data_IF_121711149863
#
_entry.id   IF_121711149863
#
_cell.length_a   1.000
_cell.length_b   1.000
_cell.length_c   1.000
_cell.angle_alpha   90.00
_cell.angle_beta   90.00
_cell.angle_gamma   90.00
#
_symmetry.space_group_name_H-M   'P 1'
#
loop_
_entity.id
_entity.type
_entity.pdbx_description
1 polymer ?
#
# COMPACT_ATOMS: atom_id res chain seq x y z
N UNK A 1 -27.25 6.44 -0.38
CA UNK A 1 -27.60 7.25 0.74
C UNK A 1 -28.95 7.03 1.01
N UNK A 2 -29.47 7.63 2.29
CA UNK A 2 -31.06 7.69 2.75
C UNK A 2 -31.51 8.98 2.28
N UNK A 3 -30.20 9.94 1.80
CA UNK A 3 -30.72 11.54 1.79
C UNK A 3 -30.57 11.66 0.20
N UNK A 4 -31.30 12.62 -0.29
CA UNK A 4 -31.20 13.11 -2.13
C UNK A 4 -29.66 13.15 -2.23
N UNK A 5 -28.98 12.65 -3.54
CA UNK A 5 -27.87 13.09 -3.89
C UNK A 5 -28.10 14.52 -4.77
N UNK A 6 -29.15 15.00 -5.32
CA UNK A 6 -29.49 16.01 -6.31
C UNK A 6 -30.74 17.25 -5.46
N UNK A 7 -30.50 18.01 -5.38
CA UNK A 7 -31.12 19.28 -5.11
C UNK A 7 -31.82 20.17 -5.91
N UNK A 8 -32.89 20.02 -6.99
CA UNK A 8 -33.34 20.88 -7.84
C UNK A 8 -33.30 22.41 -7.17
N UNK A 9 -32.71 23.48 -7.93
CA UNK A 9 -32.99 24.84 -7.86
C UNK A 9 -34.07 25.00 -8.09
N UNK A 10 -34.98 24.82 -9.17
CA UNK A 10 -36.32 25.24 -10.15
C UNK A 10 -37.32 24.90 -9.47
N UNK A 11 -37.71 23.05 -9.18
CA UNK A 11 -38.83 22.39 -8.85
C UNK A 11 -38.92 21.51 -7.41
N UNK A 12 -38.07 22.24 -6.15
CA UNK A 12 -38.02 21.54 -4.61
C UNK A 12 -37.99 20.41 -4.99
N UNK A 13 -37.62 19.67 -5.98
CA UNK A 13 -37.56 17.92 -6.31
C UNK A 13 -36.48 17.37 -6.14
N UNK A 14 -36.15 16.83 -4.73
CA UNK A 14 -34.63 16.67 -4.41
C UNK A 14 -34.81 14.46 -4.80
N UNK A 15 -33.74 14.30 -5.57
CA UNK A 15 -33.71 13.22 -5.84
C UNK A 15 -31.86 12.34 -5.50
N UNK A 16 -32.39 10.97 -5.82
CA UNK A 16 -31.27 9.98 -5.58
C UNK A 16 -30.55 9.89 -7.54
N UNK A 17 -29.51 11.07 -7.42
CA UNK A 17 -28.98 10.34 -8.97
C UNK A 17 -27.46 9.59 -9.39
N UNK A 18 -26.89 10.34 -8.36
CA UNK A 18 -25.41 9.25 -7.72
C UNK A 18 -25.16 8.37 -7.48
N UNK A 19 -25.02 7.42 -7.96
CA UNK A 19 -24.66 5.55 -7.46
C UNK A 19 -23.16 5.61 -8.04
N UNK A 20 -23.12 4.61 -6.74
CA UNK A 20 -21.60 3.54 -7.56
C UNK A 20 -22.00 1.95 -7.58
N UNK A 21 -21.26 1.31 -8.57
CA UNK A 21 -21.78 0.51 -8.96
C UNK A 21 -20.07 -0.68 -8.25
N UNK A 22 -20.04 -1.65 -7.50
CA UNK A 22 -18.97 -2.60 -7.50
C UNK A 22 -19.22 -4.07 -6.84
N UNK A 23 -18.35 -4.58 -7.10
CA UNK A 23 -17.85 -6.07 -7.20
C UNK A 23 -17.27 -6.47 -5.36
N UNK A 24 -17.31 -5.53 -4.90
CA UNK A 24 -16.91 -5.53 -3.72
C UNK A 24 -17.71 -6.14 -2.37
N UNK A 25 -17.06 -7.44 -2.04
CA UNK A 25 -18.12 -8.22 -0.78
C UNK A 25 -17.70 -7.16 0.21
N UNK A 26 -18.26 -6.18 0.86
CA UNK A 26 -17.80 -5.80 1.94
C UNK A 26 -19.22 -5.16 2.26
N UNK A 27 -19.78 -4.66 3.75
CA UNK A 27 -20.39 -3.67 4.01
C UNK A 27 -20.29 -2.60 3.27
N UNK A 28 -20.94 -1.56 2.73
CA UNK A 28 -21.19 -0.48 2.35
C UNK A 28 -22.07 0.44 2.90
N UNK A 29 -21.73 1.66 3.06
CA UNK A 29 -22.66 3.13 3.79
C UNK A 29 -22.47 3.93 3.15
N UNK A 30 -23.21 4.46 2.52
CA UNK A 30 -23.33 5.75 1.79
C UNK A 30 -24.02 7.15 2.37
N UNK A 31 -22.91 8.35 2.21
CA UNK A 31 -23.83 9.73 2.66
C UNK A 31 -23.46 10.55 1.82
N UNK A 32 -24.15 11.68 2.00
CA UNK A 32 -24.56 12.89 1.65
C UNK A 32 -23.61 14.05 1.99
N UNK A 33 -22.73 14.74 1.60
CA UNK A 33 -22.10 16.15 1.69
C UNK A 33 -23.22 17.34 1.42
N UNK A 34 -23.18 17.91 2.79
CA UNK A 34 -24.19 19.30 2.09
C UNK A 34 -22.65 20.64 1.97
N UNK A 35 -22.23 20.21 0.61
CA UNK A 35 -21.01 21.30 0.10
C UNK A 35 -22.57 22.16 -0.79
N UNK A 36 -22.34 23.69 -0.17
CA UNK A 36 -23.14 24.39 -0.68
C UNK A 36 -22.98 25.00 -2.34
N UNK A 37 -22.44 24.80 -2.77
CA UNK A 37 -21.61 25.36 -4.34
C UNK A 37 -22.19 24.43 -5.23
N UNK A 38 -22.85 23.60 -5.45
CA UNK A 38 -23.46 22.43 -6.33
C UNK A 38 -24.85 21.92 -6.24
N UNK A 39 -25.25 21.96 -7.35
CA UNK A 39 -26.88 21.39 -7.19
C UNK A 39 -26.48 19.91 -6.74
N UNK A 40 -25.25 19.44 -7.10
CA UNK A 40 -25.42 18.19 -6.48
C UNK A 40 -24.44 18.03 -5.47
N UNK A 41 -25.01 17.12 -4.31
CA UNK A 41 -24.30 16.74 -3.07
C UNK A 41 -23.35 15.38 -3.33
N UNK A 42 -22.23 16.03 -2.91
CA UNK A 42 -20.94 14.49 -2.76
C UNK A 42 -21.71 13.47 -1.97
N UNK A 43 -21.30 12.62 -2.66
CA UNK A 43 -21.78 11.31 -2.19
C UNK A 43 -20.45 10.97 -1.67
N UNK A 44 -19.98 10.43 -0.72
CA UNK A 44 -19.56 9.33 0.30
C UNK A 44 -19.55 7.80 0.40
N UNK A 45 -18.89 7.17 -0.02
CA UNK A 45 -19.03 5.54 0.38
C UNK A 45 -17.92 4.75 1.19
N UNK A 46 -18.43 4.61 2.84
CA UNK A 46 -17.33 3.60 3.82
C UNK A 46 -17.54 2.05 3.37
N UNK A 47 -16.89 1.64 2.50
CA UNK A 47 -16.55 0.80 2.37
C UNK A 47 -15.33 -0.29 3.59
N UNK A 48 -16.32 -1.21 3.89
CA UNK A 48 -15.97 -1.83 4.98
C UNK A 48 -16.12 -1.31 6.51
N UNK A 49 -15.96 -2.59 7.61
CA UNK A 49 -15.47 -1.98 8.98
C UNK A 49 -14.07 -1.10 9.03
N UNK A 50 -13.70 -0.34 10.25
CA UNK A 50 -12.24 -0.25 10.51
C UNK A 50 -11.68 -1.30 10.92
N UNK A 51 -11.34 -2.16 9.74
CA UNK A 51 -10.44 -3.13 10.39
C UNK A 51 -9.05 -2.88 10.68
N UNK A 52 -8.34 -3.22 11.79
CA UNK A 52 -7.24 -3.27 11.87
C UNK A 52 -6.28 -3.72 10.86
N UNK A 53 -5.41 -2.57 10.71
CA UNK A 53 -4.40 -2.61 9.41
C UNK A 53 -3.52 -3.41 9.32
N UNK A 54 -3.81 -5.15 9.55
CA UNK A 54 -3.00 -6.25 9.28
C UNK A 54 -2.03 -6.00 8.54
N UNK A 55 -1.15 -5.49 8.69
CA UNK A 55 0.09 -5.44 8.23
C UNK A 55 0.98 -6.53 7.54
N UNK A 56 0.29 -6.87 5.95
CA UNK A 56 0.91 -8.19 5.73
C UNK A 56 2.30 -8.25 6.08
N UNK A 57 2.79 -9.42 6.29
CA UNK A 57 4.14 -9.41 6.50
C UNK A 57 5.21 -9.42 4.93
N UNK A 58 6.17 -8.87 5.29
CA UNK A 58 7.28 -8.55 4.11
C UNK A 58 7.33 -9.68 4.05
N UNK A 59 7.94 -10.42 2.59
CA UNK A 59 8.95 -11.39 2.47
C UNK A 59 9.87 -10.84 2.36
N UNK A 60 10.87 -11.45 2.83
CA UNK A 60 12.56 -11.09 2.25
C UNK A 60 13.34 -11.98 2.02
N UNK A 61 13.70 -12.22 0.79
CA UNK A 61 14.47 -13.66 0.31
C UNK A 61 16.21 -13.34 0.41
N UNK A 62 17.11 -14.28 1.00
CA UNK A 62 18.41 -14.06 1.11
C UNK A 62 18.69 -14.98 -0.29
N UNK A 63 19.05 -13.73 -1.36
CA UNK A 63 19.57 -14.36 -2.10
C UNK A 63 20.81 -14.97 -2.01
N UNK A 64 21.84 -14.97 -1.84
CA UNK A 64 22.85 -15.51 -1.02
C UNK A 64 22.61 -17.22 -0.43
N UNK A 65 21.86 -17.19 0.27
CA UNK A 65 21.74 -18.05 1.09
C UNK A 65 21.05 -18.92 -0.12
N UNK A 66 19.57 -18.84 -0.75
CA UNK A 66 18.80 -19.35 -1.94
C UNK A 66 20.22 -19.94 -2.90
N UNK A 67 20.93 -18.74 -3.41
CA UNK A 67 22.27 -19.93 -4.61
C UNK A 67 22.85 -20.89 -4.01
N UNK A 68 23.45 -20.50 -2.72
CA UNK A 68 24.25 -21.61 -1.93
C UNK A 68 23.10 -23.14 -1.75
N UNK A 69 22.00 -22.72 -1.43
CA UNK A 69 20.92 -24.08 -1.21
C UNK A 69 21.08 -24.77 -2.70
N UNK A 70 20.70 -23.93 -3.85
CA UNK A 70 21.04 -24.27 -5.43
C UNK A 70 22.30 -25.25 -5.67
N UNK A 71 23.11 -24.45 -5.46
CA UNK A 71 24.45 -24.92 -5.81
C UNK A 71 24.79 -26.37 -5.09
N UNK A 72 24.17 -26.24 -3.45
CA UNK A 72 24.48 -27.53 -2.83
C UNK A 72 23.48 -28.87 -3.26
N UNK A 73 22.55 -28.45 -4.07
CA UNK A 73 21.68 -29.42 -4.58
C UNK A 73 22.64 -29.78 -5.93
N UNK A 74 23.62 -30.66 -5.76
CA UNK A 74 23.90 -31.33 -7.13
C UNK A 74 23.34 -32.38 -7.78
N UNK A 75 22.18 -31.83 -7.96
CA UNK A 75 21.45 -32.73 -8.96
C UNK A 75 22.00 -33.09 -10.48
N UNK A 76 23.06 -34.11 -10.54
CA UNK A 76 23.69 -34.46 -11.70
C UNK A 76 21.78 -35.09 -12.82
N UNK A 77 21.22 -34.59 -13.49
CA UNK A 77 20.12 -35.39 -14.27
C UNK A 77 20.55 -36.63 -14.20
N UNK A 78 19.21 -37.63 -13.67
CA UNK A 78 19.23 -38.84 -13.72
C UNK A 78 19.43 -39.39 -15.49
N UNK A 79 19.64 -40.85 -15.29
CA UNK A 79 19.17 -41.53 -16.81
C UNK A 79 17.77 -41.18 -17.32
N UNK A 80 17.57 -40.04 -18.44
CA UNK A 80 16.46 -39.58 -18.81
C UNK A 80 16.22 -40.29 -20.30
N UNK A 81 16.02 -41.75 -20.22
CA UNK A 81 15.34 -42.86 -20.85
C UNK A 81 14.11 -42.64 -21.74
N UNK A 82 12.90 -42.01 -20.48
CA UNK A 82 11.75 -42.62 -20.94
C UNK A 82 10.52 -41.17 -20.76
N UNK A 83 9.75 -40.68 -21.35
CA UNK A 83 8.76 -39.21 -20.98
C UNK A 83 8.45 -39.02 -19.57
N UNK A 84 8.47 -40.30 -19.01
CA UNK A 84 7.79 -40.44 -17.21
C UNK A 84 9.14 -40.05 -16.65
N UNK A 85 10.25 -40.26 -16.76
CA UNK A 85 11.50 -40.07 -16.41
C UNK A 85 11.96 -38.31 -16.45
N UNK A 86 11.50 -38.06 -17.68
CA UNK A 86 11.76 -36.74 -17.82
C UNK A 86 10.79 -35.90 -17.36
N UNK A 87 9.61 -35.97 -16.91
CA UNK A 87 8.33 -35.00 -16.23
C UNK A 87 8.64 -35.55 -14.49
N UNK A 88 8.75 -36.46 -14.67
CA UNK A 88 9.32 -36.84 -12.85
C UNK A 88 10.93 -35.57 -12.49
N UNK A 89 11.24 -35.25 -13.35
CA UNK A 89 12.72 -35.03 -13.27
C UNK A 89 12.38 -33.46 -13.14
N UNK A 90 11.78 -33.00 -14.10
CA UNK A 90 11.30 -31.94 -14.11
C UNK A 90 10.28 -31.54 -12.69
N UNK A 91 9.67 -31.80 -12.07
CA UNK A 91 8.66 -31.79 -11.32
C UNK A 91 9.69 -31.39 -9.82
N UNK A 92 10.27 -33.22 -9.89
CA UNK A 92 11.18 -32.42 -8.73
C UNK A 92 12.41 -31.90 -8.73
N UNK A 93 12.73 -31.07 -9.82
CA UNK A 93 13.57 -29.85 -10.25
C UNK A 93 12.82 -28.50 -9.74
N UNK A 94 10.99 -28.41 -9.92
CA UNK A 94 10.58 -27.17 -9.73
C UNK A 94 10.57 -27.55 -8.46
N UNK A 95 10.09 -28.70 -7.37
CA UNK A 95 9.79 -28.52 -6.34
C UNK A 95 11.00 -28.56 -5.21
N UNK A 96 12.15 -28.82 -5.83
CA UNK A 96 13.80 -28.03 -5.11
C UNK A 96 13.72 -26.50 -5.07
N UNK A 97 13.31 -26.30 -6.54
CA UNK A 97 13.63 -24.60 -6.57
C UNK A 97 12.37 -24.19 -6.20
N UNK A 98 11.92 -24.69 -5.37
CA UNK A 98 10.44 -23.53 -4.62
C UNK A 98 10.75 -24.19 -3.40
N UNK A 99 11.01 -25.20 -2.72
CA UNK A 99 11.37 -25.42 -1.24
C UNK A 99 12.87 -24.63 -1.28
N UNK A 100 14.00 -24.52 -2.01
CA UNK A 100 14.75 -23.34 -1.67
C UNK A 100 14.85 -21.62 -1.64
N UNK A 101 13.37 -21.39 -2.10
CA UNK A 101 13.52 -20.00 -2.18
C UNK A 101 12.22 -20.26 -0.66
N UNK A 102 11.61 -20.98 -0.54
CA UNK A 102 10.99 -21.02 0.97
C UNK A 102 11.75 -21.37 1.71
N UNK A 103 12.69 -21.72 2.06
CA UNK A 103 13.77 -22.20 3.01
C UNK A 103 14.34 -20.63 3.20
N UNK A 104 15.07 -19.66 1.71
CA UNK A 104 15.44 -18.53 1.78
C UNK A 104 14.95 -17.61 1.97
N UNK A 105 13.83 -17.90 2.69
CA UNK A 105 12.66 -16.40 2.27
C UNK A 105 11.97 -16.52 3.80
N UNK A 106 12.21 -15.36 4.43
CA UNK A 106 11.63 -15.22 5.39
C UNK A 106 10.84 -14.01 5.81
N UNK A 107 9.83 -14.15 6.55
CA UNK A 107 8.70 -13.72 6.66
C UNK A 107 9.32 -12.28 7.67
N UNK A 108 9.11 -11.03 7.11
CA UNK A 108 9.83 -9.80 8.34
C UNK A 108 8.71 -9.31 8.56
N UNK A 109 8.30 -9.27 9.84
CA UNK A 109 7.43 -7.90 10.21
C UNK A 109 7.68 -6.94 9.84
N UNK A 110 7.22 -6.03 9.14
CA UNK A 110 7.83 -4.82 9.01
C UNK A 110 8.05 -4.10 10.62
N UNK A 111 9.37 -3.72 10.88
CA UNK A 111 9.68 -3.47 12.43
C UNK A 111 9.13 -1.75 11.82
N UNK A 112 7.83 -1.40 12.14
CA UNK A 112 7.59 -0.59 12.04
C UNK A 112 8.24 0.09 12.55
N UNK A 113 9.30 1.08 12.18
CA UNK A 113 10.40 2.31 12.90
C UNK A 113 9.48 3.57 12.66
N UNK A 114 8.28 3.39 12.52
CA UNK A 114 6.78 4.13 13.35
C UNK A 114 7.53 4.37 14.81
N UNK A 115 8.66 4.65 15.32
CA UNK A 115 8.60 5.73 16.57
C UNK A 115 7.72 6.92 16.10
N UNK A 116 6.53 6.91 16.47
CA UNK A 116 5.81 7.72 16.29
C UNK A 116 6.88 9.43 17.37
N UNK A 117 7.32 9.77 16.10
CA UNK A 117 7.65 10.73 16.75
C UNK A 117 6.65 11.83 17.40
N UNK A 118 7.33 12.09 18.42
CA UNK A 118 7.03 12.92 19.40
C UNK A 118 6.19 14.57 18.23
N UNK A 119 4.95 15.19 18.94
CA UNK A 119 4.70 15.71 18.46
C UNK A 119 5.29 16.92 18.10
N UNK A 120 5.87 17.42 18.99
CA UNK A 120 6.83 19.04 19.19
C UNK A 120 7.92 18.39 17.99
N UNK A 121 8.59 17.54 17.77
CA UNK A 121 9.60 17.01 17.00
C UNK A 121 9.17 16.98 15.12
N UNK A 122 7.72 16.48 15.09
CA UNK A 122 7.45 16.82 14.29
C UNK A 122 6.93 17.90 13.58
N UNK A 123 6.51 19.15 14.29
CA UNK A 123 6.36 20.12 14.18
C UNK A 123 7.93 20.90 13.45
N UNK A 124 8.90 20.86 14.34
CA UNK A 124 10.33 21.00 14.46
C UNK A 124 10.94 20.78 12.48
N UNK A 125 10.23 19.57 12.14
CA UNK A 125 10.36 18.99 11.12
C UNK A 125 9.07 19.36 9.75
N UNK A 126 8.63 20.13 10.06
CA UNK A 126 7.46 20.69 8.90
C UNK A 126 7.93 22.13 9.01
N UNK A 127 8.44 22.41 9.96
CA UNK A 127 8.90 24.19 9.75
C UNK A 127 10.17 24.00 9.52
N UNK A 128 11.28 23.63 9.44
CA UNK A 128 12.20 23.07 8.79
C UNK A 128 12.12 23.33 6.84
N UNK A 129 11.07 22.02 6.68
CA UNK A 129 10.57 21.81 5.94
C UNK A 129 10.15 22.88 4.82
N UNK A 130 9.40 23.59 5.77
CA UNK A 130 8.69 25.07 4.82
C UNK A 130 9.87 25.95 4.38
N UNK A 131 10.63 26.36 6.01
CA UNK A 131 11.99 27.37 5.44
C UNK A 131 12.49 27.06 4.05
N UNK A 132 12.99 25.51 4.43
CA UNK A 132 13.88 24.98 3.06
C UNK A 132 13.00 25.11 1.68
N UNK A 133 11.94 24.89 1.85
CA UNK A 133 11.32 25.41 0.39
C UNK A 133 11.17 26.72 0.17
N UNK A 134 10.81 28.10 1.38
CA UNK A 134 11.05 28.66 0.96
C UNK A 134 12.37 29.65 0.54
N UNK A 135 13.20 29.23 1.04
CA UNK A 135 14.73 29.38 0.65
C UNK A 135 15.04 29.28 -1.06
N UNK A 136 14.54 27.57 -1.27
CA UNK A 136 14.56 27.37 -2.17
C UNK A 136 14.14 28.17 -3.77
N UNK A 137 12.73 29.12 -3.42
CA UNK A 137 12.05 29.80 -4.00
C UNK A 137 12.90 30.95 -4.24
N UNK A 138 13.00 31.46 -3.26
CA UNK A 138 13.01 33.13 -3.14
C UNK A 138 14.94 33.64 -2.87
N UNK A 139 15.69 32.19 -2.74
CA UNK A 139 16.44 32.81 -2.02
C UNK A 139 17.17 33.86 -1.04
N UNK A 140 16.58 33.81 -0.25
CA UNK A 140 16.16 34.82 0.77
C UNK A 140 17.03 34.37 2.02
N UNK A 141 18.31 34.99 2.01
CA UNK A 141 18.93 34.23 3.27
C UNK A 141 18.45 34.34 4.39
N UNK A 142 17.32 35.20 5.11
CA UNK A 142 16.67 35.16 6.32
C UNK A 142 15.77 33.56 6.11
N UNK A 143 15.31 33.09 5.60
CA UNK A 143 14.94 31.88 5.74
C UNK A 143 16.07 30.62 6.16
N UNK A 144 17.09 31.26 5.26
CA UNK A 144 18.31 29.85 5.72
C UNK A 144 18.56 30.23 7.19
N UNK A 145 18.60 31.56 7.65
CA UNK A 145 19.37 31.84 8.95
C UNK A 145 18.00 30.89 9.92
N UNK A 146 16.92 31.46 9.83
CA UNK A 146 15.58 31.05 10.63
C UNK A 146 15.81 29.03 10.77
N UNK A 147 16.24 29.05 9.70
CA UNK A 147 16.05 27.55 9.53
C UNK A 147 17.19 26.51 10.09
N UNK A 148 18.63 27.29 10.75
CA UNK A 148 20.01 26.91 11.02
C UNK A 148 19.52 27.17 12.71
N UNK A 149 18.26 28.17 13.06
CA UNK A 149 17.98 27.94 14.43
C UNK A 149 16.68 27.25 15.30
N UNK A 150 16.45 26.04 13.95
CA UNK A 150 16.04 25.11 14.80
C UNK A 150 16.24 23.70 14.71
#
# INVERSE_FOLDING_TARGET
PTTPTYISNYNNTCDILDFAISNIQAPIVAYTHNQLSSDHLPVQFLVGLPTQHFEKPKLKTNWTQYQNILKANNNNPPDLVDETAIENYIHQLQQEILAAYETATIETTKIAHHYKLPAEIKIIIRKRNHLRKQYQRTADPEYLQEMKKL
#
